data_IF_410339336986
#
_entry.id   IF_410339336986
#
_cell.length_a   1.000
_cell.length_b   1.000
_cell.length_c   1.000
_cell.angle_alpha   90.00
_cell.angle_beta   90.00
_cell.angle_gamma   90.00
#
_symmetry.space_group_name_H-M   'P 1'
#
loop_
_entity.id
_entity.type
_entity.pdbx_description
1 polymer ?
#
# COMPACT_ATOMS: atom_id res chain seq x y z
N UNK A 1 -8.89 13.24 3.88
CA UNK A 1 -9.30 14.33 4.24
C UNK A 1 -8.89 15.18 5.23
N UNK A 2 -9.00 16.39 5.72
CA UNK A 2 -9.06 17.49 6.98
C UNK A 2 -9.83 16.61 7.84
N UNK A 3 -10.10 16.78 9.17
CA UNK A 3 -11.36 17.03 10.07
C UNK A 3 -12.40 17.74 9.29
N UNK A 4 -13.39 17.51 8.81
CA UNK A 4 -14.80 18.45 9.24
C UNK A 4 -15.20 19.25 10.21
N UNK A 5 -15.43 20.76 9.57
CA UNK A 5 -16.15 21.50 10.23
C UNK A 5 -18.08 21.03 10.52
N UNK A 6 -18.51 21.15 11.49
CA UNK A 6 -20.12 20.65 11.31
C UNK A 6 -20.44 21.51 9.91
N UNK A 7 -20.22 22.71 10.23
CA UNK A 7 -20.92 23.59 8.93
C UNK A 7 -20.42 22.49 7.42
N UNK A 8 -19.12 22.36 7.26
CA UNK A 8 -18.76 21.52 5.78
C UNK A 8 -19.65 20.23 6.27
N UNK A 9 -19.78 19.43 6.91
CA UNK A 9 -20.52 18.00 6.92
C UNK A 9 -21.79 18.73 6.55
N UNK A 10 -22.74 19.85 6.71
CA UNK A 10 -24.17 20.10 6.40
C UNK A 10 -23.98 20.56 4.94
N UNK A 11 -23.32 21.11 4.59
CA UNK A 11 -23.36 21.87 3.42
C UNK A 11 -22.48 20.62 2.02
N UNK A 12 -21.83 20.06 2.17
CA UNK A 12 -21.62 19.48 1.10
C UNK A 12 -21.88 18.10 0.89
N UNK A 13 -22.23 17.28 -0.23
CA UNK A 13 -22.51 16.19 -0.86
C UNK A 13 -21.40 15.21 -0.86
N UNK A 14 -20.69 15.18 0.27
CA UNK A 14 -19.67 14.48 0.27
C UNK A 14 -19.61 12.88 1.22
N UNK A 15 -19.11 11.62 0.83
CA UNK A 15 -19.21 10.71 1.56
C UNK A 15 -18.13 11.53 3.07
N UNK A 16 -19.04 10.93 4.05
CA UNK A 16 -18.45 11.06 5.13
C UNK A 16 -18.11 9.79 6.38
N UNK A 17 -16.73 9.66 6.84
CA UNK A 17 -16.53 8.83 7.49
C UNK A 17 -16.07 8.95 9.50
N UNK A 18 -16.88 8.80 10.27
CA UNK A 18 -16.93 9.27 11.86
C UNK A 18 -15.73 8.76 11.93
N UNK A 19 -14.44 9.41 12.31
CA UNK A 19 -13.18 9.34 12.69
C UNK A 19 -12.92 9.29 14.18
N UNK A 20 -12.11 8.44 15.08
CA UNK A 20 -11.74 9.09 16.59
C UNK A 20 -11.08 10.40 16.77
N UNK A 21 -10.88 11.22 15.86
CA UNK A 21 -10.58 12.59 15.92
C UNK A 21 -11.69 13.40 15.12
N UNK A 22 -12.56 12.82 14.87
CA UNK A 22 -13.83 14.09 13.96
C UNK A 22 -14.23 13.35 12.63
N UNK A 23 -15.27 14.07 12.17
CA UNK A 23 -15.71 13.27 10.95
C UNK A 23 -14.65 13.80 9.39
N UNK A 24 -14.68 13.01 8.69
CA UNK A 24 -13.98 13.14 7.49
C UNK A 24 -14.35 12.71 6.20
N UNK A 25 -13.71 13.89 5.15
CA UNK A 25 -14.27 13.51 4.27
C UNK A 25 -13.21 12.08 3.39
N UNK A 26 -14.79 11.10 2.94
CA UNK A 26 -13.76 10.07 2.30
C UNK A 26 -13.99 9.65 0.85
N UNK A 27 -13.55 9.01 -0.02
CA UNK A 27 -13.20 8.56 -1.07
C UNK A 27 -13.00 6.81 -1.62
N UNK A 28 -13.74 6.34 -2.63
CA UNK A 28 -13.29 5.16 -2.76
C UNK A 28 -11.56 4.94 -3.03
N UNK A 29 -11.47 3.83 -2.77
CA UNK A 29 -9.71 3.34 -2.57
C UNK A 29 -9.97 1.97 -3.49
N UNK A 30 -10.10 2.06 -4.90
CA UNK A 30 -9.90 0.80 -5.77
C UNK A 30 -8.63 0.13 -5.89
N UNK A 31 -8.78 -0.90 -6.58
CA UNK A 31 -7.36 -1.56 -6.79
C UNK A 31 -7.00 -0.79 -8.10
N UNK A 32 -5.48 -0.32 -8.37
CA UNK A 32 -4.92 -0.09 -9.43
C UNK A 32 -4.67 -1.39 -10.18
N UNK A 33 -5.53 -0.98 -11.59
CA UNK A 33 -4.99 -1.98 -12.49
C UNK A 33 -4.33 -1.67 -13.79
N UNK A 34 -3.48 -0.70 -13.72
CA UNK A 34 -2.46 0.09 -14.74
C UNK A 34 -1.66 0.95 -14.52
N UNK A 35 -0.22 0.67 -14.73
CA UNK A 35 -0.16 2.85 -14.62
C UNK A 35 0.53 3.10 -16.22
N UNK A 36 0.08 4.00 -16.26
CA UNK A 36 -0.15 4.62 -17.87
C UNK A 36 1.34 4.97 -17.84
N UNK A 37 2.18 5.48 -17.51
CA UNK A 37 3.81 6.02 -17.12
C UNK A 37 4.51 4.50 -17.00
N UNK A 38 3.92 3.46 -17.08
CA UNK A 38 4.71 2.34 -17.04
C UNK A 38 6.24 2.10 -18.19
N UNK A 39 5.69 2.53 -19.82
CA UNK A 39 6.88 2.49 -20.21
C UNK A 39 7.98 3.45 -20.57
N UNK A 40 7.73 4.40 -19.80
CA UNK A 40 8.61 5.02 -19.52
C UNK A 40 9.40 5.04 -18.40
N UNK A 41 8.86 4.24 -17.67
CA UNK A 41 9.31 3.76 -16.26
C UNK A 41 10.50 2.99 -16.23
N UNK A 42 9.61 2.07 -17.31
CA UNK A 42 10.45 0.82 -17.48
C UNK A 42 11.92 1.16 -18.03
N UNK A 43 11.70 2.40 -19.58
CA UNK A 43 12.56 2.14 -20.04
C UNK A 43 14.20 3.16 -19.09
N UNK A 44 13.54 4.10 -18.24
CA UNK A 44 14.24 4.82 -17.47
C UNK A 44 14.89 3.71 -16.66
N UNK A 45 14.67 2.81 -16.03
CA UNK A 45 15.27 1.58 -14.98
C UNK A 45 15.75 1.40 -15.73
N UNK A 46 15.74 0.46 -17.12
CA UNK A 46 16.04 0.21 -18.24
C UNK A 46 17.61 0.03 -18.41
N UNK A 47 17.94 1.88 -18.61
CA UNK A 47 18.89 2.69 -18.84
C UNK A 47 20.03 3.06 -17.52
N UNK A 48 19.32 2.07 -15.94
CA UNK A 48 20.26 2.45 -14.53
C UNK A 48 19.74 3.58 -13.94
N UNK A 49 18.82 4.25 -14.01
CA UNK A 49 18.06 5.88 -13.55
C UNK A 49 17.47 5.59 -12.33
N UNK A 50 17.27 6.00 -11.38
CA UNK A 50 16.91 5.78 -9.98
C UNK A 50 15.52 6.88 -10.47
N UNK A 51 14.50 6.21 -10.54
CA UNK A 51 13.22 6.70 -10.98
C UNK A 51 12.25 6.77 -9.77
N UNK A 52 11.88 8.52 -9.52
CA UNK A 52 10.68 8.13 -8.21
C UNK A 52 9.50 8.68 -8.87
N UNK A 53 8.51 7.59 -8.65
CA UNK A 53 6.62 7.63 -9.01
C UNK A 53 6.04 7.20 -8.18
N UNK A 54 4.68 7.35 -8.46
CA UNK A 54 3.32 7.16 -7.66
C UNK A 54 3.07 7.88 -6.80
N UNK A 55 4.36 8.61 -6.06
CA UNK A 55 3.90 9.61 -5.07
C UNK A 55 3.17 8.69 -3.89
N UNK A 56 1.87 9.39 -3.46
CA UNK A 56 1.12 8.42 -2.71
C UNK A 56 0.03 7.43 -3.08
N UNK A 57 0.49 6.89 -4.59
CA UNK A 57 -0.30 5.91 -5.23
C UNK A 57 -0.91 6.16 -6.77
N UNK A 58 -0.12 7.55 -7.05
CA UNK A 58 -0.45 8.22 -8.55
C UNK A 58 -1.90 8.96 -8.25
N UNK A 59 -2.51 9.72 -9.33
CA UNK A 59 -3.99 10.02 -9.51
C UNK A 59 -4.47 8.99 -10.52
N UNK A 60 -5.60 9.19 -10.01
CA UNK A 60 -6.70 7.85 -10.45
C UNK A 60 -7.04 8.48 -11.04
N UNK A 61 -7.32 7.49 -12.81
CA UNK A 61 -7.90 7.84 -13.54
C UNK A 61 -8.83 6.81 -13.88
N UNK A 62 -9.88 6.98 -15.00
CA UNK A 62 -10.34 6.13 -15.68
C UNK A 62 -10.48 6.49 -16.95
N UNK A 63 -10.74 5.74 -18.18
CA UNK A 63 -10.66 5.80 -19.85
C UNK A 63 -12.30 6.19 -20.10
N UNK A 64 -12.48 7.26 -20.50
CA UNK A 64 -13.72 7.66 -20.76
C UNK A 64 -13.50 8.00 -22.63
N UNK A 65 -14.26 6.91 -23.26
CA UNK A 65 -14.23 7.16 -24.68
C UNK A 65 -12.45 7.24 -25.10
N UNK A 66 -11.54 8.10 -26.44
CA UNK A 66 -10.53 8.26 -26.00
C UNK A 66 -9.63 8.85 -25.30
N UNK A 67 -10.28 9.38 -24.03
CA UNK A 67 -9.23 9.91 -23.04
C UNK A 67 -9.68 9.67 -21.58
N UNK A 68 -8.71 10.52 -20.88
CA UNK A 68 -8.59 9.97 -19.38
C UNK A 68 -9.20 11.01 -18.40
N UNK A 69 -10.12 10.42 -17.62
CA UNK A 69 -10.66 11.60 -16.31
C UNK A 69 -10.18 11.22 -15.29
N UNK A 70 -9.75 12.11 -14.55
CA UNK A 70 -9.36 11.85 -12.86
C UNK A 70 -11.05 11.82 -12.39
N UNK A 71 -10.62 11.29 -11.40
CA UNK A 71 -11.72 10.74 -10.73
C UNK A 71 -11.90 10.76 -8.97
N UNK A 72 -12.97 11.13 -7.97
CA UNK A 72 -12.93 11.24 -6.87
C UNK A 72 -12.28 9.83 -5.90
N UNK A 73 -11.15 9.24 -6.01
CA UNK A 73 -10.82 8.03 -5.64
C UNK A 73 -9.31 8.24 -4.96
N UNK A 74 -8.93 7.15 -3.86
CA UNK A 74 -7.31 7.36 -3.46
C UNK A 74 -6.64 5.98 -3.95
N UNK A 75 -5.41 5.71 -4.70
CA UNK A 75 -5.10 4.51 -4.88
C UNK A 75 -4.20 4.40 -3.82
N UNK A 76 -3.94 3.00 -3.19
CA UNK A 76 -3.35 3.18 -1.92
C UNK A 76 -1.68 2.91 -2.09
N UNK A 77 -1.37 3.28 -2.08
CA UNK A 77 0.64 3.56 -2.14
C UNK A 77 0.98 2.04 -2.25
N UNK A 78 0.60 1.07 -1.31
CA UNK A 78 1.67 -0.13 -1.27
C UNK A 78 1.03 -1.21 -2.05
N UNK A 79 0.29 -0.79 -2.70
CA UNK A 79 -1.09 -1.43 -3.90
C UNK A 79 -0.53 -0.82 -4.93
N UNK A 80 -0.38 0.63 -4.96
CA UNK A 80 0.48 0.67 -6.44
C UNK A 80 1.77 0.59 -6.77
N UNK A 81 2.58 0.47 -5.63
CA UNK A 81 3.88 0.00 -5.42
C UNK A 81 3.60 -1.68 -5.58
N UNK A 82 2.78 -2.48 -5.34
CA UNK A 82 3.13 -3.93 -5.38
C UNK A 82 2.84 -3.85 -7.08
N UNK A 83 2.13 -3.54 -7.41
CA UNK A 83 1.33 -3.00 -9.55
C UNK A 83 3.31 -2.95 -9.57
N UNK A 84 3.29 -1.59 -9.35
CA UNK A 84 4.61 -1.67 -10.05
C UNK A 84 5.74 -2.20 -10.02
N UNK A 85 6.16 -2.78 -8.98
CA UNK A 85 7.01 -4.29 -8.94
C UNK A 85 7.01 -5.30 -9.31
N UNK A 86 5.08 -6.03 -9.87
CA UNK A 86 4.80 -6.91 -10.92
C UNK A 86 4.91 -6.72 -11.93
N UNK A 87 4.54 -5.25 -12.39
CA UNK A 87 5.03 -4.41 -14.06
C UNK A 87 6.66 -4.74 -13.99
N UNK A 88 6.89 -4.36 -13.23
CA UNK A 88 8.70 -4.34 -13.52
C UNK A 88 9.47 -5.45 -13.21
N UNK A 89 8.65 -6.78 -12.97
CA UNK A 89 9.44 -8.10 -12.76
C UNK A 89 10.57 -7.57 -11.24
N UNK A 90 10.31 -6.83 -10.62
CA UNK A 90 11.33 -6.25 -9.81
C UNK A 90 11.78 -7.50 -8.49
N UNK A 91 13.20 -7.69 -8.47
CA UNK A 91 13.39 -8.69 -7.54
C UNK A 91 13.46 -8.10 -6.31
N UNK A 92 13.16 -7.21 -5.70
CA UNK A 92 12.86 -6.80 -4.17
C UNK A 92 11.37 -5.66 -4.06
N UNK A 93 10.46 -5.76 -3.47
CA UNK A 93 9.56 -5.22 -3.09
C UNK A 93 10.21 -4.84 -1.99
N UNK A 94 10.52 -3.62 -0.90
CA UNK A 94 10.79 -3.03 0.22
C UNK A 94 9.82 -2.08 0.67
N UNK A 95 9.23 -2.05 2.09
CA UNK A 95 7.95 -1.37 2.07
C UNK A 95 8.47 -0.80 3.36
N UNK A 96 8.52 0.66 3.07
CA UNK A 96 8.79 1.00 5.01
C UNK A 96 7.84 1.70 5.70
N UNK A 97 8.03 1.13 6.55
CA UNK A 97 6.82 1.42 7.81
C UNK A 97 7.57 2.13 8.95
N UNK A 98 6.27 2.67 9.96
CA UNK A 98 6.71 3.47 11.38
C UNK A 98 6.82 2.17 12.35
N UNK A 99 6.78 1.06 12.16
CA UNK A 99 6.71 -0.01 12.83
C UNK A 99 8.05 -0.95 12.79
N UNK A 100 8.57 -1.55 13.68
CA UNK A 100 10.13 -2.14 13.94
C UNK A 100 9.42 -3.30 13.33
N UNK A 101 8.23 -4.17 13.59
CA UNK A 101 8.27 -5.57 13.65
C UNK A 101 6.78 -6.07 13.32
N UNK A 102 6.75 -7.02 12.27
CA UNK A 102 5.01 -7.31 12.52
C UNK A 102 4.58 -7.95 13.72
N UNK A 103 3.29 -7.83 14.05
CA UNK A 103 3.28 -8.46 15.84
C UNK A 103 1.60 -9.58 15.34
N UNK A 104 1.93 -10.51 16.32
CA UNK A 104 0.34 -11.38 16.40
C UNK A 104 -0.01 -11.01 18.04
N UNK A 105 -1.06 -10.85 18.03
CA UNK A 105 -1.75 -10.88 19.44
C UNK A 105 -1.55 -9.69 19.74
N UNK A 106 -1.32 -8.35 18.98
CA UNK A 106 -0.85 -7.18 19.67
C UNK A 106 -2.39 -6.89 20.54
N UNK A 107 -1.15 -6.31 21.60
CA UNK A 107 -2.32 -5.71 22.90
C UNK A 107 -2.49 -6.18 23.83
N UNK A 108 -2.09 -7.77 23.77
CA UNK A 108 -2.35 -9.04 24.22
C UNK A 108 -1.37 -9.91 24.82
N UNK A 109 -1.23 -10.30 26.38
CA UNK A 109 0.11 -11.19 27.07
C UNK A 109 0.28 -12.20 26.07
N UNK A 110 -0.24 -12.61 24.61
CA UNK A 110 0.15 -13.47 23.52
C UNK A 110 1.13 -12.77 22.87
N UNK A 111 0.95 -11.58 23.07
CA UNK A 111 1.90 -10.92 21.60
C UNK A 111 3.05 -11.10 21.51
N UNK A 112 3.31 -11.15 20.17
CA UNK A 112 5.00 -11.99 19.62
C UNK A 112 5.15 -11.27 18.24
N UNK A 113 6.66 -10.48 18.46
CA UNK A 113 7.17 -10.35 16.84
C UNK A 113 7.12 -11.18 15.85
N UNK A 114 7.27 -11.29 14.63
CA UNK A 114 7.49 -11.83 13.46
C UNK A 114 8.68 -11.36 12.58
N UNK A 115 9.59 -11.88 12.25
CA UNK A 115 10.37 -11.78 11.76
C UNK A 115 10.24 -12.45 9.96
N UNK A 116 9.52 -13.37 9.79
CA UNK A 116 8.75 -13.75 8.87
C UNK A 116 7.43 -14.30 8.93
N UNK A 117 6.77 -14.21 7.93
CA UNK A 117 5.27 -14.76 7.34
C UNK A 117 5.26 -15.33 6.05
N UNK A 118 5.06 -16.59 6.13
CA UNK A 118 3.69 -17.07 5.28
C UNK A 118 3.17 -16.39 4.30
N UNK A 119 3.22 -16.32 2.92
CA UNK A 119 1.88 -15.55 2.76
C UNK A 119 0.03 -16.17 2.90
N UNK A 120 0.30 -17.80 3.32
CA UNK A 120 -0.95 -18.51 3.58
C UNK A 120 -1.42 -17.68 5.46
N UNK A 121 -0.27 -17.54 6.08
CA UNK A 121 -0.50 -17.16 7.46
C UNK A 121 -0.91 -15.66 7.59
N UNK A 122 -0.34 -14.69 6.58
CA UNK A 122 -0.56 -13.31 6.35
C UNK A 122 -2.26 -13.20 5.75
N UNK A 123 -3.11 -13.88 5.36
CA UNK A 123 -4.04 -13.91 4.33
C UNK A 123 -4.91 -14.30 5.42
N UNK A 124 -4.99 -15.62 6.27
CA UNK A 124 -5.44 -15.80 7.53
C UNK A 124 -5.59 -14.79 8.35
N UNK A 125 -4.45 -14.03 8.95
CA UNK A 125 -4.22 -13.12 9.67
C UNK A 125 -5.04 -12.24 9.08
N UNK A 126 -5.21 -11.45 8.21
CA UNK A 126 -5.99 -10.98 7.35
C UNK A 126 -7.67 -10.78 7.88
N UNK A 127 -7.94 -12.36 7.52
CA UNK A 127 -9.40 -12.68 7.59
C UNK A 127 -9.93 -12.76 8.67
N UNK A 128 -8.88 -13.24 9.60
CA UNK A 128 -9.28 -13.22 11.48
C UNK A 128 -9.45 -11.68 12.23
N UNK A 129 -8.88 -10.92 11.13
CA UNK A 129 -8.45 -9.31 11.76
C UNK A 129 -7.36 -9.13 13.00
N UNK A 130 -6.67 -10.08 12.93
CA UNK A 130 -5.51 -9.89 13.28
C UNK A 130 -4.39 -8.86 12.83
N UNK A 131 -4.79 -8.45 11.69
CA UNK A 131 -4.35 -7.16 11.13
C UNK A 131 -5.37 -6.94 10.40
N UNK A 132 -5.44 -5.78 11.19
CA UNK A 132 -6.27 -4.33 11.05
C UNK A 132 -6.60 -4.11 9.65
N UNK A 133 -7.67 -3.63 8.92
CA UNK A 133 -7.83 -3.44 7.87
C UNK A 133 -7.99 -2.01 7.73
N UNK A 134 -7.59 -1.03 8.46
CA UNK A 134 -7.26 0.51 8.28
C UNK A 134 -5.82 0.74 8.64
N UNK A 135 -5.29 -0.19 8.93
CA UNK A 135 -3.43 -0.39 8.86
C UNK A 135 -2.59 -1.54 8.12
N UNK A 136 -2.44 -2.21 9.07
CA UNK A 136 -1.82 -3.61 8.65
C UNK A 136 -2.50 -4.12 7.39
N UNK A 137 -3.39 -4.87 7.54
CA UNK A 137 -3.85 -5.61 6.60
C UNK A 137 -3.64 -4.81 5.21
N UNK A 138 -4.03 -4.03 4.72
CA UNK A 138 -4.38 -3.59 3.48
C UNK A 138 -2.45 -3.58 2.76
N UNK A 139 -1.32 -3.37 3.50
CA UNK A 139 -0.08 -2.89 3.82
C UNK A 139 0.47 -4.94 3.38
N UNK A 140 0.01 -6.09 4.37
CA UNK A 140 0.43 -7.35 3.74
C UNK A 140 -0.70 -7.87 2.60
N UNK A 141 -1.68 -7.62 2.63
CA UNK A 141 -2.74 -7.31 1.51
C UNK A 141 -1.70 -7.03 0.10
N UNK A 142 -1.44 -5.74 -0.36
CA UNK A 142 -0.48 -6.03 -1.43
C UNK A 142 0.97 -6.28 -1.37
N UNK A 143 1.73 -6.80 -0.37
CA UNK A 143 2.74 -7.70 -0.27
C UNK A 143 2.40 -9.17 -0.42
N UNK A 144 1.25 -9.41 -0.20
CA UNK A 144 1.34 -11.08 -0.74
C UNK A 144 0.96 -10.68 -1.72
N UNK A 145 -0.28 -10.67 -2.65
CA UNK A 145 -0.22 -10.35 -3.55
C UNK A 145 0.73 -9.90 -4.58
N UNK A 146 2.01 -9.08 -4.38
CA UNK A 146 3.42 -8.97 -5.03
C UNK A 146 4.17 -10.28 -5.44
N UNK A 147 3.94 -10.92 -4.25
CA UNK A 147 4.90 -12.01 -3.87
C UNK A 147 4.53 -13.52 -4.50
N UNK A 148 2.86 -13.59 -4.45
CA UNK A 148 2.30 -14.27 -5.24
C UNK A 148 2.17 -14.11 -6.76
N UNK A 149 2.75 -13.35 -7.27
CA UNK A 149 2.53 -12.69 -8.92
C UNK A 149 3.89 -12.98 -9.43
N UNK A 150 5.47 -12.71 -8.46
CA UNK A 150 6.15 -12.47 -8.84
C UNK A 150 7.18 -13.56 -7.64
N UNK A 151 7.03 -14.70 -8.27
CA UNK A 151 7.95 -15.63 -7.38
C UNK A 151 8.97 -15.60 -6.90
N UNK A 152 9.92 -15.03 -7.88
CA UNK A 152 11.06 -15.08 -7.14
C UNK A 152 11.58 -13.47 -6.64
N UNK A 153 10.37 -12.31 -6.42
CA UNK A 153 10.58 -11.04 -5.72
C UNK A 153 10.77 -11.52 -4.30
N UNK A 154 11.43 -10.73 -3.57
CA UNK A 154 11.93 -10.80 -2.55
C UNK A 154 10.67 -9.60 -1.89
N UNK A 155 9.85 -9.96 -0.81
CA UNK A 155 9.29 -8.71 -0.13
C UNK A 155 9.57 -8.75 0.86
N UNK A 156 10.08 -6.83 1.61
CA UNK A 156 10.82 -7.14 2.60
C UNK A 156 9.61 -5.88 3.41
N UNK A 157 9.59 -5.44 4.64
CA UNK A 157 9.22 -4.67 5.07
C UNK A 157 10.42 -4.11 6.39
N UNK A 158 10.50 -2.57 6.68
CA UNK A 158 11.35 -2.38 7.58
C UNK A 158 10.70 -1.11 8.35
N UNK A 159 11.33 -0.90 9.56
CA UNK A 159 11.34 0.32 9.68
C UNK A 159 11.92 1.67 9.03
N UNK A 160 11.77 3.01 8.71
CA UNK A 160 12.54 3.71 8.16
C UNK A 160 14.15 3.91 9.14
N UNK A 161 15.03 3.49 7.98
CA UNK A 161 16.58 3.73 8.13
C UNK A 161 16.78 2.67 8.35
N UNK A 162 16.45 1.40 8.33
CA UNK A 162 16.69 -0.40 8.37
C UNK A 162 16.89 -0.88 6.74
N UNK A 163 16.60 -0.03 6.28
CA UNK A 163 16.46 -0.38 4.50
C UNK A 163 17.35 -0.95 4.36
N UNK A 164 18.73 -0.62 4.43
CA UNK A 164 20.04 -1.24 4.26
C UNK A 164 19.87 -2.79 5.04
N UNK A 165 19.78 -2.91 6.04
CA UNK A 165 19.90 -4.23 7.06
C UNK A 165 19.01 -4.60 6.60
N UNK A 166 17.66 -4.77 6.17
CA UNK A 166 16.67 -5.36 5.30
C UNK A 166 17.16 -6.29 4.16
N UNK A 167 17.75 -5.47 3.25
CA UNK A 167 18.32 -5.73 1.74
C UNK A 167 19.70 -6.80 2.37
N UNK A 168 19.79 -7.10 3.19
CA UNK A 168 21.33 -7.64 3.74
C UNK A 168 20.60 -9.06 4.22
N UNK A 169 19.44 -9.12 4.52
CA UNK A 169 19.11 -10.17 5.81
C UNK A 169 19.58 -9.93 7.53
N UNK A 170 19.97 -8.62 7.58
CA UNK A 170 19.92 -8.62 8.74
C UNK A 170 19.04 -7.68 9.70
N UNK A 171 18.22 -9.01 10.30
CA UNK A 171 17.36 -8.70 11.20
C UNK A 171 17.28 -8.43 12.38
#
# INVERSE_FOLDING_TARGET
GPVLSADAVMKEEWDIAATGIGPRRVVASPLPKSILDLAVIRTLVGQGAVVFCGGGGGIPVIRMDDHWVGVPAVIDKDRFSALLATELSADVLLISTAIDSLRTGFGTSSEKSLTEISCADALAGIESGEFPPGSMGPKLSAMVMAKQTITDCEVLMCAPGDALKALRGES
#
